data_IF_415952754376
#
_entry.id   IF_415952754376
#
_cell.length_a   1.000
_cell.length_b   1.000
_cell.length_c   1.000
_cell.angle_alpha   90.00
_cell.angle_beta   90.00
_cell.angle_gamma   90.00
#
_symmetry.space_group_name_H-M   'P 1'
#
loop_
_entity.id
_entity.type
_entity.pdbx_description
1 polymer ?
#
# COMPACT_ATOMS: atom_id res chain seq x y z
N UNK A 1 18.34 -21.43 -14.50
CA UNK A 1 16.95 -20.84 -13.94
C UNK A 1 16.31 -19.81 -15.53
N UNK A 2 15.34 -20.24 -15.62
CA UNK A 2 14.52 -19.91 -17.08
C UNK A 2 14.60 -18.17 -17.17
N UNK A 3 14.92 -17.38 -17.58
CA UNK A 3 15.06 -15.90 -17.83
C UNK A 3 13.71 -15.32 -17.79
N UNK A 4 12.29 -16.13 -17.99
CA UNK A 4 11.05 -15.85 -18.28
C UNK A 4 10.43 -15.74 -16.84
N UNK A 5 10.71 -16.87 -16.11
CA UNK A 5 10.16 -16.97 -14.79
C UNK A 5 11.40 -16.50 -13.53
N UNK A 6 12.60 -15.38 -13.92
CA UNK A 6 13.61 -14.51 -13.30
C UNK A 6 12.54 -13.67 -13.55
N UNK A 7 11.99 -12.79 -15.01
CA UNK A 7 11.65 -11.90 -15.15
C UNK A 7 10.29 -11.50 -14.70
N UNK A 8 9.25 -12.79 -14.62
CA UNK A 8 7.90 -12.52 -13.82
C UNK A 8 7.60 -12.63 -12.22
N UNK A 9 8.56 -13.14 -12.06
CA UNK A 9 8.73 -13.46 -10.28
C UNK A 9 9.61 -12.95 -9.65
N UNK A 10 11.00 -12.60 -9.97
CA UNK A 10 11.96 -11.61 -9.41
C UNK A 10 11.54 -9.84 -8.83
N UNK A 11 10.94 -9.89 -11.00
CA UNK A 11 10.62 -8.51 -10.82
C UNK A 11 8.77 -8.37 -10.88
N UNK A 12 8.20 -9.22 -11.36
CA UNK A 12 6.71 -8.57 -11.29
C UNK A 12 5.88 -9.54 -10.05
N UNK A 13 4.77 -9.62 -9.81
CA UNK A 13 4.03 -10.61 -9.01
C UNK A 13 3.80 -12.14 -9.47
N UNK A 14 4.45 -12.35 -10.36
CA UNK A 14 4.20 -13.61 -10.70
C UNK A 14 3.75 -13.82 -12.60
N UNK A 15 3.67 -14.92 -13.14
CA UNK A 15 3.04 -15.00 -14.25
C UNK A 15 1.82 -15.50 -14.48
N UNK A 16 0.84 -14.24 -15.38
CA UNK A 16 -0.61 -14.60 -15.99
C UNK A 16 -0.88 -15.84 -16.66
N UNK A 17 -1.64 -16.39 -16.78
CA UNK A 17 -1.64 -17.53 -17.89
C UNK A 17 -0.88 -17.53 -18.79
N UNK A 18 -0.21 -18.61 -19.52
CA UNK A 18 0.77 -17.94 -21.20
C UNK A 18 1.79 -17.26 -21.22
N UNK A 19 1.58 -15.85 -19.88
CA UNK A 19 2.40 -15.26 -20.25
C UNK A 19 3.69 -15.22 -20.28
N UNK A 20 4.48 -16.69 -19.58
CA UNK A 20 6.12 -16.93 -20.04
C UNK A 20 6.16 -16.83 -21.06
N UNK A 21 5.24 -17.72 -21.97
CA UNK A 21 5.33 -18.02 -23.33
C UNK A 21 6.10 -16.16 -24.15
N UNK A 22 5.14 -15.17 -23.88
CA UNK A 22 5.29 -14.37 -24.54
C UNK A 22 6.61 -13.12 -23.54
N UNK A 23 7.05 -13.54 -22.41
CA UNK A 23 8.11 -13.23 -21.75
C UNK A 23 9.18 -13.65 -22.52
N UNK A 24 9.34 -14.90 -22.78
CA UNK A 24 10.54 -15.87 -22.73
C UNK A 24 11.38 -15.30 -24.82
N UNK A 25 10.42 -14.37 -25.50
CA UNK A 25 10.80 -13.52 -26.33
C UNK A 25 11.93 -12.85 -26.33
N UNK A 26 11.99 -11.88 -25.39
CA UNK A 26 12.63 -11.13 -24.70
C UNK A 26 12.00 -10.99 -23.32
N UNK A 27 12.71 -11.21 -22.54
CA UNK A 27 12.26 -11.07 -20.69
C UNK A 27 12.53 -9.77 -20.06
N UNK A 28 14.40 -9.55 -21.17
CA UNK A 28 15.14 -7.72 -20.51
C UNK A 28 13.99 -6.80 -20.84
N UNK A 29 13.97 -6.53 -21.95
CA UNK A 29 12.64 -5.60 -23.04
C UNK A 29 11.51 -5.63 -22.13
N UNK A 30 10.74 -6.86 -21.65
CA UNK A 30 9.65 -7.16 -20.61
C UNK A 30 9.50 -6.48 -19.61
N UNK A 31 10.83 -6.50 -18.78
CA UNK A 31 10.77 -5.69 -17.34
C UNK A 31 10.89 -4.30 -17.77
N UNK A 32 11.96 -3.92 -18.39
CA UNK A 32 12.23 -2.03 -19.13
C UNK A 32 11.28 -1.73 -19.84
N UNK A 33 10.35 -2.27 -20.25
CA UNK A 33 9.36 -1.10 -20.76
C UNK A 33 8.32 -0.65 -20.25
N UNK A 34 8.13 -1.40 -18.45
CA UNK A 34 7.05 -1.36 -17.66
C UNK A 34 7.56 -0.15 -16.89
N UNK A 35 8.92 -0.43 -16.51
CA UNK A 35 9.55 0.84 -15.70
C UNK A 35 9.44 2.22 -16.74
N UNK A 36 8.92 2.39 -17.83
CA UNK A 36 8.85 3.62 -18.94
C UNK A 36 7.43 3.83 -19.10
N UNK A 37 6.26 2.60 -18.21
CA UNK A 37 4.91 2.75 -18.64
C UNK A 37 4.73 3.49 -17.91
N UNK A 38 3.30 4.52 -18.22
CA UNK A 38 2.47 5.66 -17.34
C UNK A 38 1.72 4.21 -16.55
N UNK A 39 1.22 4.32 -15.08
CA UNK A 39 0.39 3.47 -14.21
C UNK A 39 -0.51 4.43 -13.52
N UNK A 40 -0.54 5.85 -14.12
CA UNK A 40 -1.20 6.80 -13.51
C UNK A 40 -2.61 6.43 -13.73
N UNK A 41 -3.31 5.73 -14.54
CA UNK A 41 -4.63 5.61 -15.24
C UNK A 41 -4.89 4.36 -14.30
N UNK A 42 -4.19 3.14 -13.92
CA UNK A 42 -4.46 2.13 -12.64
C UNK A 42 -4.45 2.51 -11.57
N UNK A 43 -4.30 3.14 -10.52
CA UNK A 43 -4.88 4.12 -9.85
C UNK A 43 -6.50 4.60 -9.44
N UNK A 44 -7.15 3.97 -8.49
CA UNK A 44 -8.08 4.26 -7.99
C UNK A 44 -8.54 4.86 -6.92
N UNK A 45 -8.16 5.98 -6.76
CA UNK A 45 -8.17 7.25 -5.75
C UNK A 45 -9.60 7.18 -5.06
N UNK A 46 -9.67 5.98 -4.40
CA UNK A 46 -10.86 6.04 -3.28
C UNK A 46 -10.32 5.81 -1.79
N UNK A 47 -9.00 5.79 -1.24
CA UNK A 47 -8.42 5.50 -0.16
C UNK A 47 -8.08 7.10 0.77
N UNK A 48 -7.89 7.22 1.66
CA UNK A 48 -7.71 8.43 2.27
C UNK A 48 -6.40 8.86 2.02
N UNK A 49 -6.10 9.88 1.60
CA UNK A 49 -4.67 10.29 1.33
C UNK A 49 -4.38 10.51 2.84
N UNK A 50 -2.67 10.64 2.25
CA UNK A 50 -1.74 11.05 3.60
C UNK A 50 -2.24 11.72 4.64
N UNK A 51 -2.22 13.23 3.76
CA UNK A 51 -2.88 14.20 4.35
C UNK A 51 -4.36 13.72 5.42
N UNK A 52 -4.94 13.12 4.71
CA UNK A 52 -6.42 12.86 5.82
C UNK A 52 -6.00 11.87 6.68
N UNK A 53 -5.29 11.39 6.82
CA UNK A 53 -4.95 10.51 8.01
C UNK A 53 -4.03 11.80 8.79
N UNK A 54 -2.78 12.10 8.64
CA UNK A 54 -1.93 13.21 9.44
C UNK A 54 -2.91 14.32 9.79
N UNK A 55 -3.93 15.20 9.44
CA UNK A 55 -5.36 15.39 10.01
C UNK A 55 -5.63 14.93 10.73
N UNK A 56 -6.53 13.90 10.76
CA UNK A 56 -7.42 13.35 11.14
C UNK A 56 -6.30 12.60 12.86
N UNK A 57 -5.26 12.08 12.70
CA UNK A 57 -4.34 12.15 14.09
C UNK A 57 -4.33 13.44 14.81
N UNK A 58 -4.02 14.44 14.07
CA UNK A 58 -3.61 15.85 14.59
C UNK A 58 -5.00 15.81 15.07
N UNK A 59 -6.18 15.93 14.82
CA UNK A 59 -7.96 16.27 15.25
C UNK A 59 -8.07 15.62 16.61
N UNK A 60 -7.56 13.90 16.51
CA UNK A 60 -7.75 13.14 17.50
C UNK A 60 -6.70 13.43 18.90
N UNK A 61 -5.38 14.30 18.96
CA UNK A 61 -4.64 14.35 19.90
C UNK A 61 -5.01 15.62 20.00
N UNK A 62 -5.79 16.72 19.81
CA UNK A 62 -6.40 18.22 20.21
C UNK A 62 -7.31 17.65 21.10
N UNK A 63 -8.48 16.57 20.38
CA UNK A 63 -9.79 16.31 21.32
C UNK A 63 -9.46 15.58 22.05
N UNK A 64 -8.67 14.65 22.54
CA UNK A 64 -8.17 13.71 23.61
C UNK A 64 -7.73 14.57 24.44
N UNK A 65 -6.78 15.73 24.75
CA UNK A 65 -5.82 16.58 25.41
C UNK A 65 -6.64 16.92 26.71
N UNK A 66 -6.36 16.26 28.19
CA UNK A 66 -7.05 16.48 29.25
C UNK A 66 -8.20 15.47 29.64
N UNK A 67 -8.88 14.89 28.47
CA UNK A 67 -9.67 13.76 28.96
C UNK A 67 -8.98 12.59 30.15
N UNK A 68 -7.82 12.32 30.05
CA UNK A 68 -7.47 11.21 30.84
C UNK A 68 -7.83 11.46 32.16
N UNK A 69 -7.97 12.49 32.41
CA UNK A 69 -8.33 13.08 33.74
C UNK A 69 -9.88 13.06 33.99
N UNK A 70 -10.09 14.05 33.46
CA UNK A 70 -11.61 14.45 33.15
C UNK A 70 -13.00 13.56 33.09
N UNK A 71 -12.47 12.76 31.73
CA UNK A 71 -13.50 11.64 31.29
C UNK A 71 -12.79 10.59 30.42
N UNK A 72 -12.31 9.52 31.62
CA UNK A 72 -11.69 8.46 31.09
C UNK A 72 -12.11 7.34 29.85
N UNK A 73 -13.58 7.15 29.95
CA UNK A 73 -14.19 6.58 29.60
C UNK A 73 -14.61 6.84 28.05
N UNK A 74 -14.93 8.17 27.58
CA UNK A 74 -15.14 9.18 26.66
C UNK A 74 -13.40 8.75 25.96
N UNK A 75 -12.45 9.11 26.12
CA UNK A 75 -11.33 8.78 26.11
C UNK A 75 -10.85 7.37 25.46
N UNK A 76 -11.10 6.31 26.44
CA UNK A 76 -11.03 5.07 25.87
C UNK A 76 -12.23 4.54 24.44
N UNK A 77 -13.54 5.18 24.74
CA UNK A 77 -14.13 5.34 23.33
C UNK A 77 -13.45 6.05 21.94
N UNK A 78 -12.92 7.06 22.21
CA UNK A 78 -12.31 7.92 21.09
C UNK A 78 -11.00 7.22 20.28
N UNK A 79 -10.35 6.14 21.43
CA UNK A 79 -9.49 5.51 21.19
C UNK A 79 -9.42 4.11 20.34
N UNK A 80 -10.81 3.86 20.52
CA UNK A 80 -11.72 2.74 19.77
C UNK A 80 -12.24 2.83 18.31
N UNK A 81 -12.49 4.00 18.00
CA UNK A 81 -13.03 4.47 17.53
C UNK A 81 -12.03 4.92 16.07
N UNK A 82 -10.85 5.79 16.82
CA UNK A 82 -9.61 5.84 16.17
C UNK A 82 -8.58 4.54 15.51
N UNK A 83 -8.64 3.35 16.51
CA UNK A 83 -8.14 2.63 15.94
C UNK A 83 -8.65 1.34 14.99
N UNK A 84 -10.06 1.45 15.09
CA UNK A 84 -11.25 0.81 13.99
C UNK A 84 -10.56 1.40 12.74
N UNK A 85 -10.96 2.22 12.39
CA UNK A 85 -10.63 3.63 11.68
C UNK A 85 -9.27 3.43 10.76
N UNK A 86 -8.05 3.40 11.62
CA UNK A 86 -6.66 3.20 11.02
C UNK A 86 -6.53 1.52 10.45
N UNK A 87 -7.21 0.66 11.19
CA UNK A 87 -7.20 -0.50 10.34
C UNK A 87 -8.32 -1.10 9.67
N UNK A 88 -9.23 0.39 9.10
CA UNK A 88 -10.15 0.27 8.06
C UNK A 88 -8.99 0.44 6.84
N UNK A 89 -8.67 1.72 7.38
CA UNK A 89 -7.67 2.39 6.28
C UNK A 89 -6.77 1.58 6.13
N UNK A 90 -5.74 0.60 6.87
CA UNK A 90 -4.67 -0.31 6.27
C UNK A 90 -5.43 -1.36 5.55
N UNK A 91 -6.34 -1.79 5.79
CA UNK A 91 -7.26 -3.25 5.19
C UNK A 91 -7.55 -2.60 4.06
N UNK A 92 -7.95 -1.16 3.77
CA UNK A 92 -8.38 -0.94 2.50
C UNK A 92 -7.65 -0.85 1.06
N UNK A 93 -6.19 0.03 1.96
CA UNK A 93 -5.10 -0.25 1.27
C UNK A 93 -4.70 -1.27 0.71
N UNK A 94 -4.10 -2.73 1.57
CA UNK A 94 -3.84 -3.50 1.46
C UNK A 94 -4.92 -4.41 0.28
N UNK A 95 -5.99 -4.15 0.20
CA UNK A 95 -6.87 -4.57 -0.67
C UNK A 95 -6.49 -4.20 -2.25
N UNK A 96 -6.89 -2.64 -2.57
CA UNK A 96 -6.32 -1.68 -3.51
C UNK A 96 -4.46 -2.71 -4.27
N UNK A 97 -3.62 -2.51 -3.31
CA UNK A 97 -2.53 -2.81 -4.02
C UNK A 97 -2.77 -4.70 -4.02
N UNK A 98 -3.28 -5.56 -3.75
CA UNK A 98 -3.60 -6.81 -3.78
C UNK A 98 -4.59 -6.83 -5.15
N UNK A 99 -5.70 -5.96 -5.53
CA UNK A 99 -6.10 -5.77 -6.88
C UNK A 99 -5.87 -5.30 -7.62
N UNK A 100 -4.83 -4.25 -7.52
CA UNK A 100 -3.44 -4.31 -8.41
C UNK A 100 -2.78 -5.07 -9.11
N UNK A 101 -2.14 -5.75 -7.93
CA UNK A 101 -1.27 -6.81 -8.13
C UNK A 101 -2.10 -8.01 -9.31
N UNK A 102 -2.80 -8.68 -8.96
CA UNK A 102 -3.42 -9.49 -9.69
C UNK A 102 -3.46 -8.58 -11.37
N UNK A 103 -4.34 -7.67 -10.91
CA UNK A 103 -5.08 -6.86 -12.54
C UNK A 103 -4.28 -5.99 -13.09
N UNK A 104 -2.88 -5.78 -13.18
CA UNK A 104 -2.22 -5.04 -13.66
C UNK A 104 -1.29 -5.67 -15.11
N UNK A 105 -0.68 -5.11 -15.86
CA UNK A 105 0.06 -5.51 -17.07
C UNK A 105 1.12 -5.06 -16.91
N UNK A 106 1.59 -4.10 -16.13
CA UNK A 106 2.95 -3.29 -15.38
C UNK A 106 3.65 -3.91 -14.05
N UNK A 107 3.29 -5.63 -13.91
CA UNK A 107 3.68 -5.55 -12.38
C UNK A 107 5.01 -4.95 -12.19
N UNK A 108 6.41 -5.05 -12.69
CA UNK A 108 7.45 -4.58 -12.34
C UNK A 108 7.35 -3.14 -11.70
N UNK A 109 6.61 -2.29 -12.58
CA UNK A 109 6.58 -1.22 -12.09
C UNK A 109 5.78 -1.04 -10.93
N UNK A 110 4.59 -1.07 -10.52
CA UNK A 110 3.97 -1.93 -9.51
C UNK A 110 4.61 -2.28 -8.34
N UNK A 111 5.67 -3.32 -8.55
CA UNK A 111 6.69 -4.07 -7.54
C UNK A 111 7.44 -3.21 -6.73
N UNK A 112 8.28 -2.11 -7.73
CA UNK A 112 8.80 -1.06 -7.45
C UNK A 112 8.18 -0.01 -6.69
N UNK A 113 7.13 0.28 -6.97
CA UNK A 113 6.26 1.28 -6.23
C UNK A 113 6.27 0.97 -4.80
N UNK A 114 5.35 -0.77 -4.42
CA UNK A 114 5.29 -0.97 -3.35
C UNK A 114 6.53 -0.73 -2.18
N UNK A 115 7.63 -1.54 -3.57
CA UNK A 115 9.29 -1.26 -2.53
C UNK A 115 9.76 -0.26 -1.76
N UNK A 116 8.89 0.75 -3.00
CA UNK A 116 9.39 2.01 -2.22
C UNK A 116 8.60 2.88 -1.84
N UNK A 117 6.64 2.93 -1.50
CA UNK A 117 5.99 3.07 -0.50
C UNK A 117 6.36 2.56 0.97
N UNK A 118 6.56 1.18 0.91
CA UNK A 118 6.35 0.17 2.35
C UNK A 118 8.05 0.67 2.79
N UNK A 119 9.21 1.53 2.13
CA UNK A 119 10.39 1.81 2.64
C UNK A 119 10.11 3.09 3.57
N UNK A 120 10.06 4.07 2.68
CA UNK A 120 8.69 5.72 3.05
C UNK A 120 8.11 5.76 4.20
N UNK A 121 7.20 4.40 4.20
CA UNK A 121 6.51 3.80 5.65
C UNK A 121 7.09 3.55 6.43
N UNK A 122 8.66 4.52 7.15
CA UNK A 122 9.45 3.69 8.15
C UNK A 122 8.26 3.21 9.33
N UNK A 123 8.25 1.26 8.76
CA UNK A 123 7.75 0.45 9.80
C UNK A 123 6.23 0.79 10.40
N UNK A 124 5.82 -0.53 10.69
CA UNK A 124 4.32 -0.72 11.50
C UNK A 124 4.66 -0.33 12.79
N UNK A 125 5.78 -0.20 12.85
CA UNK A 125 6.18 -0.15 14.58
C UNK A 125 6.60 1.31 15.00
N UNK A 126 6.06 2.34 14.31
CA UNK A 126 6.25 3.89 14.24
C UNK A 126 5.20 4.30 15.10
N UNK A 127 4.04 2.91 15.83
CA UNK A 127 2.89 3.42 16.15
C UNK A 127 1.25 3.77 15.12
N UNK A 128 0.20 3.87 15.78
CA UNK A 128 -0.91 3.83 14.85
C UNK A 128 -0.99 4.36 13.74
N UNK A 129 -0.39 6.00 13.87
CA UNK A 129 -0.21 6.74 12.94
C UNK A 129 0.46 5.79 11.26
N UNK A 130 1.58 5.54 11.51
CA UNK A 130 2.62 4.38 10.44
C UNK A 130 1.99 3.75 10.10
N UNK A 131 1.04 2.66 10.76
CA UNK A 131 0.48 1.36 10.77
C UNK A 131 -0.71 1.68 9.82
N UNK A 132 -1.35 3.10 10.07
CA UNK A 132 -2.65 3.21 8.74
C UNK A 132 -2.01 3.61 7.15
N UNK A 133 -0.32 3.94 6.83
CA UNK A 133 0.51 4.14 5.98
C UNK A 133 1.35 3.74 5.35
N UNK A 134 1.27 2.26 6.30
CA UNK A 134 2.55 1.31 5.56
C UNK A 134 1.45 -0.08 5.41
N UNK A 135 0.52 -0.17 4.28
CA UNK A 135 -0.43 -1.16 4.01
C UNK A 135 0.31 -2.83 3.67
N UNK A 136 2.09 -2.35 3.34
CA UNK A 136 2.58 -3.61 2.68
C UNK A 136 3.52 -4.09 3.64
#
# INVERSE_FOLDING_TARGET
MDASVIASHRFGFGPKPDELNAIARDPKAWVLRQYRADISSEFKVTEPSSQQVVAKNANFRESTRGLKTSDPEKLDQMRDEMTKWMREAYRSYSLDSLQVAIATDNPAKHRLLEFFSNHFSVSANGGAMMRALAPT
#
